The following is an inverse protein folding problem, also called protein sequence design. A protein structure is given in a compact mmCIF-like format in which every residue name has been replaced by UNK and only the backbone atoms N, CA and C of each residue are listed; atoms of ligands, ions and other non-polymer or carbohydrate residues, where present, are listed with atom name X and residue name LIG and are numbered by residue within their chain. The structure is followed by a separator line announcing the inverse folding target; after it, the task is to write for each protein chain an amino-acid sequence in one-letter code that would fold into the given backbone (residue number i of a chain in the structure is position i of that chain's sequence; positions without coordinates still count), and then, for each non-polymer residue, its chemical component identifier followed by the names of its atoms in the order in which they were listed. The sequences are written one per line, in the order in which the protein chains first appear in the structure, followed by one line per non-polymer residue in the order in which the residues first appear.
data_IF_151839245672
#
_entry.id   IF_151839245672
#
_cell.length_a   1.000
_cell.length_b   1.000
_cell.length_c   1.000
_cell.angle_alpha   90.00
_cell.angle_beta   90.00
_cell.angle_gamma   90.00
#
_symmetry.space_group_name_H-M   'P 1'
#
loop_
_entity.id
_entity.type
_entity.pdbx_description
1 polymer ?
#
# COMPACT_ATOMS: atom_id res chain seq x y z
N UNK A 1 -2.55 25.53 -12.28
CA UNK A 1 -3.55 25.10 -13.25
C UNK A 1 -4.46 24.84 -11.59
N UNK A 2 -5.61 24.48 -11.65
CA UNK A 2 -6.93 24.24 -10.63
C UNK A 2 -6.46 23.28 -9.97
N UNK A 3 -5.87 22.21 -10.20
CA UNK A 3 -5.85 20.71 -9.97
C UNK A 3 -4.07 21.09 -9.11
N UNK A 4 -3.54 21.32 -9.16
CA UNK A 4 -2.06 21.88 -8.72
C UNK A 4 -2.40 22.53 -7.47
N UNK A 5 -3.41 23.73 -7.59
CA UNK A 5 -4.03 24.75 -6.36
C UNK A 5 -4.61 23.20 -5.24
N UNK A 6 -5.23 22.54 -6.06
CA UNK A 6 -5.97 21.41 -4.93
C UNK A 6 -5.10 20.62 -4.44
N UNK A 7 -4.63 20.09 -5.25
CA UNK A 7 -3.32 19.63 -4.99
C UNK A 7 -2.35 19.46 -3.29
N UNK A 8 -2.22 21.02 -3.54
CA UNK A 8 -1.31 21.39 -2.24
C UNK A 8 -2.38 21.51 -1.02
N UNK A 9 -3.67 22.07 -1.41
CA UNK A 9 -4.69 22.52 -0.27
C UNK A 9 -5.48 21.48 -0.14
N UNK A 10 -5.79 20.20 -0.49
CA UNK A 10 -6.41 19.38 -0.30
C UNK A 10 -5.19 17.85 -0.90
N UNK A 11 -4.81 16.84 -0.56
CA UNK A 11 -4.10 16.18 -0.89
C UNK A 11 -4.84 14.77 -1.04
N UNK A 12 -4.43 14.13 -2.02
CA UNK A 12 -5.53 12.99 -2.32
C UNK A 12 -4.49 11.48 -2.96
N UNK A 13 -4.99 10.73 -2.93
CA UNK A 13 -3.78 9.63 -3.07
C UNK A 13 -3.46 9.87 -5.01
N UNK A 14 -2.41 9.52 -5.17
CA UNK A 14 -1.84 9.67 -6.24
C UNK A 14 -1.13 7.80 -7.06
N UNK A 15 -1.53 7.00 -7.08
CA UNK A 15 -1.23 5.66 -7.31
C UNK A 15 -2.37 4.87 -7.71
N UNK A 16 -2.24 3.69 -7.91
CA UNK A 16 -3.35 2.95 -8.28
C UNK A 16 -3.78 2.07 -7.10
N UNK A 17 -5.64 2.14 -7.01
CA UNK A 17 -6.10 1.42 -5.52
C UNK A 17 -5.78 -0.02 -5.94
N UNK A 18 -5.01 -0.53 -5.39
CA UNK A 18 -4.80 -1.92 -5.78
C UNK A 18 -5.57 -2.77 -4.21
N UNK A 19 -5.72 -2.28 -3.00
CA UNK A 19 -6.36 -3.31 -2.66
C UNK A 19 -7.41 -2.04 -1.33
N UNK A 20 -8.43 -2.74 -1.38
CA UNK A 20 -9.63 -2.08 -0.39
C UNK A 20 -10.47 -2.85 1.07
N UNK A 21 -9.94 -2.19 1.90
CA UNK A 21 -10.57 -2.98 2.92
C UNK A 21 -11.12 -2.32 4.54
N UNK A 22 -12.03 -3.22 4.71
CA UNK A 22 -12.57 -2.29 6.13
C UNK A 22 -12.32 -2.79 7.17
N UNK A 23 -11.86 -1.47 8.08
CA UNK A 23 -11.28 -2.15 9.30
C UNK A 23 -12.19 -2.13 10.72
N UNK A 24 -12.09 -4.03 11.08
CA UNK A 24 -12.84 -4.41 12.03
C UNK A 24 -12.61 -4.48 13.16
N UNK A 25 -13.33 -4.63 14.07
CA UNK A 25 -13.20 -4.83 15.37
C UNK A 25 -12.11 -5.50 15.85
N UNK A 26 -11.99 -6.82 15.10
CA UNK A 26 -10.85 -7.86 15.59
C UNK A 26 -9.75 -7.37 15.41
N UNK A 27 -9.44 -6.21 14.44
CA UNK A 27 -8.01 -5.74 13.96
C UNK A 27 -7.22 -4.61 15.33
N UNK A 28 -8.37 -4.17 15.90
CA UNK A 28 -7.95 -3.20 17.39
C UNK A 28 -7.05 -3.70 18.25
N UNK A 29 -6.04 -2.94 18.84
CA UNK A 29 -5.44 -2.74 19.92
C UNK A 29 -6.54 -2.66 21.19
N UNK A 30 -5.71 -3.17 22.76
CA UNK A 30 -6.65 -2.47 23.70
C UNK A 30 -6.61 -1.08 24.32
N UNK A 31 -6.63 -0.31 22.62
CA UNK A 31 -6.79 1.00 22.85
C UNK A 31 -8.09 1.03 22.41
N UNK A 32 -8.55 0.53 21.21
CA UNK A 32 -9.82 0.20 20.18
C UNK A 32 -9.05 1.08 18.90
N UNK A 33 -7.60 0.96 18.84
CA UNK A 33 -7.12 1.73 17.44
C UNK A 33 -6.60 0.41 16.84
N UNK A 34 -6.87 0.77 15.40
CA UNK A 34 -6.47 -0.32 14.73
C UNK A 34 -4.75 -0.71 14.65
N UNK A 35 -4.32 -1.98 15.10
CA UNK A 35 -3.08 -1.85 14.76
C UNK A 35 -2.39 -1.99 13.78
N UNK A 36 -0.98 -1.32 13.77
CA UNK A 36 -0.27 -0.37 12.72
C UNK A 36 0.22 -1.78 11.93
N UNK A 37 0.51 -3.22 12.90
CA UNK A 37 0.67 -4.39 11.97
C UNK A 37 -0.20 -4.70 11.13
N UNK A 38 -1.54 -4.69 11.19
CA UNK A 38 -2.50 -5.11 10.83
C UNK A 38 -2.49 -4.01 9.45
N UNK A 39 -2.21 -2.83 9.54
CA UNK A 39 -2.16 -2.14 8.41
C UNK A 39 -1.00 -2.27 7.57
N UNK A 40 0.28 -2.35 8.28
CA UNK A 40 1.10 -3.20 7.43
C UNK A 40 0.90 -4.43 6.82
N UNK A 41 0.80 -5.19 7.09
CA UNK A 41 0.25 -6.31 6.48
C UNK A 41 -0.75 -6.15 5.07
N UNK A 42 -1.70 -5.11 5.17
CA UNK A 42 -2.63 -4.54 4.35
C UNK A 42 -1.95 -4.37 3.32
N UNK A 43 -0.90 -2.97 3.94
CA UNK A 43 0.19 -2.84 2.51
C UNK A 43 1.24 -3.37 2.25
N UNK A 44 1.60 -4.18 2.36
CA UNK A 44 2.09 -5.62 1.70
C UNK A 44 1.89 -6.14 1.25
N UNK A 45 0.17 -6.61 1.04
CA UNK A 45 -0.41 -7.49 0.23
C UNK A 45 -1.18 -6.83 -1.14
N UNK A 46 -1.00 -5.25 -0.71
CA UNK A 46 -1.15 -4.64 -1.72
C UNK A 46 0.04 -4.91 -2.78
N UNK A 47 1.31 -4.22 -2.26
CA UNK A 47 2.34 -4.12 -3.12
C UNK A 47 2.69 -5.26 -3.27
N UNK A 48 2.50 -6.79 -3.31
CA UNK A 48 2.61 -8.43 -3.61
C UNK A 48 1.62 -8.42 -4.90
N UNK A 49 0.36 -7.76 -4.96
CA UNK A 49 -0.72 -7.52 -5.93
C UNK A 49 -0.04 -7.11 -7.03
N UNK A 50 0.31 -5.91 -6.60
CA UNK A 50 0.93 -4.77 -7.71
C UNK A 50 2.44 -5.82 -8.51
N UNK A 51 3.28 -6.03 -7.38
CA UNK A 51 4.55 -6.92 -7.88
C UNK A 51 4.40 -8.09 -8.68
N UNK A 52 2.96 -8.84 -8.46
CA UNK A 52 2.90 -9.86 -9.14
C UNK A 52 2.69 -9.60 -10.38
N UNK A 53 2.19 -8.92 -10.60
CA UNK A 53 1.42 -8.71 -12.14
C UNK A 53 2.98 -7.99 -12.75
N UNK A 54 3.64 -7.58 -12.48
CA UNK A 54 4.88 -7.12 -13.05
C UNK A 54 5.86 -7.99 -13.08
N UNK A 55 5.63 -9.07 -12.20
CA UNK A 55 6.89 -10.10 -12.16
C UNK A 55 6.01 -11.01 -13.64
N UNK A 56 4.94 -10.89 -13.59
CA UNK A 56 3.86 -12.36 -14.07
C UNK A 56 4.02 -13.43 -13.60
N UNK A 57 3.85 -13.35 -12.03
CA UNK A 57 4.07 -14.91 -11.22
C UNK A 57 4.53 -14.26 -9.84
N UNK A 58 5.04 -15.61 -9.08
CA UNK A 58 5.31 -15.12 -7.77
C UNK A 58 5.99 -14.57 -7.68
N UNK A 59 5.85 -13.55 -6.28
CA UNK A 59 6.82 -12.94 -5.46
C UNK A 59 7.06 -13.11 -4.03
N UNK A 60 8.30 -12.47 -3.71
CA UNK A 60 7.76 -12.95 -1.84
C UNK A 60 8.60 -10.76 -1.29
N UNK A 61 8.24 -11.37 -0.54
CA UNK A 61 8.31 -9.92 0.52
C UNK A 61 9.89 -9.80 1.01
N UNK A 62 10.69 -9.21 0.70
CA UNK A 62 12.08 -9.71 1.14
C UNK A 62 12.63 -8.39 1.86
N UNK A 63 12.09 -7.16 1.50
CA UNK A 63 12.13 -5.68 2.29
C UNK A 63 11.23 -5.14 2.74
N UNK A 64 11.56 -4.31 3.53
CA UNK A 64 10.77 -3.25 4.23
C UNK A 64 11.34 -2.13 4.65
N UNK A 65 11.64 -1.11 3.81
CA UNK A 65 13.04 0.19 3.86
C UNK A 65 12.26 0.99 4.76
N UNK A 66 10.94 1.36 4.95
CA UNK A 66 10.13 2.15 6.19
C UNK A 66 8.88 2.16 5.96
N UNK A 67 8.11 2.10 6.72
CA UNK A 67 6.89 2.34 7.30
C UNK A 67 6.85 3.30 8.36
N UNK A 68 5.82 4.49 7.88
CA UNK A 68 5.34 5.77 8.63
C UNK A 68 3.78 5.35 8.67
N UNK A 69 3.62 5.49 10.60
CA UNK A 69 1.80 5.72 10.22
C UNK A 69 2.20 6.83 10.96
N UNK A 70 1.07 7.37 10.16
CA UNK A 70 0.73 9.06 10.07
C UNK A 70 -0.30 9.66 10.75
N UNK A 71 -1.66 8.47 10.82
CA UNK A 71 -3.09 8.67 11.59
C UNK A 71 -3.31 7.76 11.90
N UNK A 72 -4.31 7.55 13.21
CA UNK A 72 -5.03 6.47 13.74
C UNK A 72 -6.06 5.87 12.70
N UNK A 73 -6.08 5.13 12.87
CA UNK A 73 -7.00 4.41 12.39
C UNK A 73 -8.13 3.59 13.18
N UNK A 74 -9.48 4.21 13.26
CA UNK A 74 -10.62 3.74 13.48
C UNK A 74 -11.22 2.13 12.64
N UNK A 75 -11.85 1.57 13.73
CA UNK A 75 -13.19 1.04 13.38
C UNK A 75 -13.90 1.27 12.45
N UNK A 76 -14.49 0.45 11.73
CA UNK A 76 -15.45 0.99 10.45
C UNK A 76 -14.66 1.96 9.35
N UNK A 77 -13.19 2.52 9.12
CA UNK A 77 -12.44 2.98 8.20
C UNK A 77 -12.85 2.19 6.95
N UNK A 78 -12.42 3.23 5.59
CA UNK A 78 -12.26 2.09 4.85
C UNK A 78 -11.34 2.52 4.27
N UNK A 79 -10.20 1.56 4.26
CA UNK A 79 -9.17 2.08 3.60
C UNK A 79 -9.09 1.60 2.27
N UNK A 80 -7.73 2.55 1.28
CA UNK A 80 -7.14 2.29 0.34
C UNK A 80 -5.75 2.10 0.72
N UNK A 81 -4.95 0.90 -0.34
CA UNK A 81 -3.91 1.06 -0.34
C UNK A 81 -3.61 0.98 -2.14
N UNK A 82 -2.90 1.86 -2.22
CA UNK A 82 -2.49 2.63 -3.50
C UNK A 82 -1.05 2.18 -3.66
N UNK A 83 -0.63 1.74 -4.98
CA UNK A 83 1.05 1.60 -4.91
C UNK A 83 1.21 2.11 -6.12
N UNK A 84 2.22 2.75 -6.42
CA UNK A 84 3.50 2.87 -7.12
C UNK A 84 4.61 2.20 -7.76
N UNK A 85 4.87 1.93 -8.54
CA UNK A 85 6.22 1.14 -9.04
C UNK A 85 7.01 2.21 -9.09
N UNK A 86 8.71 1.95 -8.24
CA UNK A 86 9.99 2.90 -8.20
C UNK A 86 10.76 2.69 -8.65
N UNK A 87 11.06 1.43 -9.05
CA UNK A 87 12.06 0.62 -9.89
C UNK A 87 11.84 -0.87 -10.31
N UNK A 88 12.27 -1.13 -11.53
CA UNK A 88 12.37 -3.29 -11.48
C UNK A 88 13.40 -3.03 -11.77
N UNK A 89 14.22 -4.01 -11.16
CA UNK A 89 15.74 -4.66 -11.28
C UNK A 89 15.58 -6.22 -12.01
N UNK A 90 16.80 -6.29 -12.33
CA UNK A 90 16.32 -8.01 -13.27
C UNK A 90 15.38 -8.93 -12.22
N UNK A 91 15.15 -9.26 -11.39
CA UNK A 91 14.49 -10.11 -10.09
C UNK A 91 13.64 -9.50 -9.54
N UNK A 92 14.00 -8.03 -9.16
CA UNK A 92 13.23 -7.01 -7.54
C UNK A 92 12.22 -6.13 -8.38
N UNK A 93 11.33 -5.93 -7.35
CA UNK A 93 10.47 -4.76 -7.84
C UNK A 93 10.74 -4.04 -6.74
N UNK A 94 10.70 -2.33 -6.82
CA UNK A 94 10.36 -1.74 -5.34
C UNK A 94 9.29 -1.15 -5.54
N UNK A 95 7.91 -0.88 -4.47
CA UNK A 95 6.74 -0.28 -4.99
C UNK A 95 6.58 0.78 -3.27
N UNK A 96 6.51 1.69 -3.86
CA UNK A 96 5.67 2.35 -2.95
C UNK A 96 4.48 2.59 -2.59
N UNK A 97 3.37 1.87 -1.21
CA UNK A 97 2.60 1.71 -1.09
C UNK A 97 1.88 2.56 -0.16
N UNK A 98 0.66 3.62 -0.02
CA UNK A 98 0.69 4.44 0.46
C UNK A 98 -1.18 4.35 0.85
N UNK A 99 -1.16 3.99 2.18
CA UNK A 99 -2.79 3.87 3.02
C UNK A 99 -3.60 5.24 3.46
N UNK A 100 -5.04 4.81 2.59
CA UNK A 100 -5.35 6.35 2.20
C UNK A 100 -6.93 6.41 2.81
N UNK A 101 -7.72 6.98 3.76
CA UNK A 101 -8.99 7.07 4.32
C UNK A 101 -9.62 8.44 3.54
N UNK A 102 -10.75 8.34 2.71
CA UNK A 102 -11.78 9.13 2.84
C UNK A 102 -12.66 9.33 3.12
N UNK A 103 -12.95 10.99 3.60
CA UNK A 103 -14.15 10.75 4.66
C UNK A 103 -15.73 10.63 3.77
N UNK A 104 -16.19 10.10 4.59
CA UNK A 104 -17.68 9.88 3.66
C UNK A 104 -18.38 10.51 3.94
N UNK A 105 -18.34 12.26 4.12
CA UNK A 105 -19.27 13.16 3.99
C UNK A 105 -19.00 13.93 2.87
N UNK A 106 -19.97 14.66 2.76
CA UNK A 106 -20.24 15.48 1.66
C UNK A 106 -18.61 16.32 0.59
N UNK A 107 -18.35 16.42 2.07
CA UNK A 107 -16.89 17.39 1.77
C UNK A 107 -15.56 16.59 2.07
N UNK A 108 -15.86 15.46 1.47
CA UNK A 108 -14.90 13.82 1.46
C UNK A 108 -13.24 14.67 1.73
N UNK A 109 -12.87 14.61 2.22
CA UNK A 109 -11.24 14.61 2.75
C UNK A 109 -10.61 13.32 2.32
N UNK A 110 -9.40 13.46 1.82
CA UNK A 110 -8.72 12.36 1.89
C UNK A 110 -7.40 12.51 3.41
N UNK A 111 -7.37 11.08 3.75
CA UNK A 111 -6.14 11.44 5.08
C UNK A 111 -5.53 10.52 4.68
N UNK A 112 -4.03 10.72 4.70
CA UNK A 112 -2.94 9.62 4.08
C UNK A 112 -2.74 9.03 5.48
N UNK A 113 -3.27 7.50 5.76
CA UNK A 113 -2.75 7.26 7.42
C UNK A 113 -1.46 6.24 7.90
N UNK A 114 -1.10 6.06 6.02
CA UNK A 114 0.52 5.32 5.96
C UNK A 114 1.22 5.73 4.92
N UNK A 115 2.11 5.14 4.94
CA UNK A 115 2.93 5.00 4.09
C UNK A 115 4.26 4.09 3.97
N UNK A 116 4.85 3.72 3.05
CA UNK A 116 6.08 2.80 2.96
C UNK A 116 6.79 2.57 1.68
N UNK A 117 7.53 1.90 1.58
CA UNK A 117 8.98 1.51 0.48
C UNK A 117 8.96 0.09 0.60
N UNK A 118 8.29 -1.09 -0.50
CA UNK A 118 8.52 -2.22 -0.16
C UNK A 118 9.45 -3.01 -1.04
N UNK A 119 10.18 -3.97 -1.03
CA UNK A 119 11.51 -4.52 -1.64
C UNK A 119 10.36 -5.99 -2.15
N UNK A 120 9.95 -6.56 -3.11
CA UNK A 120 9.67 -7.71 -3.60
C UNK A 120 10.55 -8.28 -4.76
N UNK A 121 10.90 -9.94 -4.59
CA UNK A 121 11.49 -10.47 -5.40
C UNK A 121 10.84 -11.36 -5.79
N UNK A 122 10.77 -11.79 -7.47
CA UNK A 122 10.07 -12.47 -8.12
C UNK A 122 10.55 -13.93 -7.84
N UNK A 123 10.11 -14.91 -7.59
CA UNK A 123 10.59 -16.51 -7.38
C UNK A 123 9.69 -17.55 -8.09
N UNK A 124 10.24 -18.46 -8.43
CA UNK A 124 10.13 -19.75 -8.94
C UNK A 124 9.14 -20.70 -7.90
N UNK A 125 8.65 -21.34 -8.36
CA UNK A 125 7.71 -22.75 -7.29
C UNK A 125 8.96 -23.37 -6.18
N UNK A 126 9.89 -23.09 -6.61
CA UNK A 126 10.73 -23.77 -5.30
C UNK A 126 11.37 -22.88 -4.77
N UNK A 127 10.79 -21.31 -4.50
CA UNK A 127 11.15 -20.45 -4.10
C UNK A 127 12.18 -19.41 -4.20
N UNK A 128 13.03 -20.06 -5.04
CA UNK A 128 14.46 -19.73 -5.37
C UNK A 128 13.75 -18.08 -6.49
N UNK A 129 15.02 -17.21 -6.52
CA UNK A 129 15.12 -16.02 -7.36
C UNK A 129 14.57 -16.29 -8.59
N UNK A 130 13.91 -15.75 -9.68
CA UNK A 130 14.54 -15.63 -11.04
C UNK A 130 14.42 -14.53 -11.73
N UNK A 131 14.17 -14.45 -13.06
CA UNK A 131 14.07 -13.18 -13.62
C UNK A 131 12.83 -12.47 -14.21
N UNK A 132 12.55 -10.83 -14.01
CA UNK A 132 11.77 -10.68 -14.23
C UNK A 132 11.42 -10.82 -15.95
N UNK A 133 10.50 -11.80 -16.43
CA UNK A 133 10.54 -11.17 -17.79
C UNK A 133 10.20 -9.77 -18.15
N UNK A 134 10.87 -9.48 -19.29
CA UNK A 134 10.81 -8.29 -19.92
C UNK A 134 9.78 -8.35 -20.84
N UNK A 135 9.13 -7.29 -20.87
CA UNK A 135 7.59 -6.75 -21.58
C UNK A 135 8.26 -6.15 -23.18
#
# INVERSE_FOLDING_TARGET
MIKDLMDDANPYPDGELTLQIVALPADTNQHGLIHGGWLASQMDMAGNLTCTRIAKGKVATVAIDYISFLSPVKVGAVIGCYTNIRGVGRSSVRVEVEAWIADDTLDAEWIKVSEGEFIFVAIDDNGRTRAIPKS
#
